data_IF_752717132690
#
_entry.id   IF_752717132690
#
_cell.length_a   1.000
_cell.length_b   1.000
_cell.length_c   1.000
_cell.angle_alpha   90.00
_cell.angle_beta   90.00
_cell.angle_gamma   90.00
#
_symmetry.space_group_name_H-M   'P 1'
#
loop_
_entity.id
_entity.type
_entity.pdbx_description
1 polymer ?
#
# COMPACT_ATOMS: atom_id res chain seq x y z
N UNK A 1 2.72 3.69 22.05
CA UNK A 1 1.83 4.40 20.76
C UNK A 1 2.52 5.18 19.88
N UNK A 2 2.49 5.47 19.13
CA UNK A 2 3.73 6.50 18.34
C UNK A 2 2.63 7.85 19.01
N UNK A 3 3.23 8.64 18.96
CA UNK A 3 2.44 9.85 19.62
C UNK A 3 2.34 10.88 18.20
N UNK A 4 1.55 10.60 17.31
CA UNK A 4 1.30 11.17 15.92
C UNK A 4 -0.74 10.54 15.60
N UNK A 5 -0.78 11.67 14.61
CA UNK A 5 -1.96 11.41 14.05
C UNK A 5 -1.88 10.61 12.40
N UNK A 6 -2.45 9.24 12.36
CA UNK A 6 -2.72 9.19 10.97
C UNK A 6 -3.31 9.93 10.18
N UNK A 7 -3.01 10.00 9.26
CA UNK A 7 -3.43 10.58 8.19
C UNK A 7 -4.17 10.06 6.60
N UNK A 8 -5.39 9.77 6.50
CA UNK A 8 -5.96 8.78 5.38
C UNK A 8 -6.40 9.42 4.27
N UNK A 9 -6.60 8.89 3.46
CA UNK A 9 -8.04 9.42 2.20
C UNK A 9 -9.44 9.04 2.60
N UNK A 10 -9.90 10.08 1.87
CA UNK A 10 -11.58 9.54 2.12
C UNK A 10 -12.11 8.43 1.16
N UNK A 11 -11.13 7.65 0.51
CA UNK A 11 -11.04 6.28 0.10
C UNK A 11 -10.40 5.41 1.20
N UNK A 12 -9.75 5.55 2.13
CA UNK A 12 -9.35 4.34 2.92
C UNK A 12 -10.63 4.31 3.85
N UNK A 13 -10.92 5.72 4.36
CA UNK A 13 -11.92 5.88 5.40
C UNK A 13 -13.81 5.08 4.89
N UNK A 14 -13.71 4.64 3.34
CA UNK A 14 -15.08 4.23 3.02
C UNK A 14 -14.59 2.35 3.43
N UNK A 15 -13.19 2.37 3.56
CA UNK A 15 -13.06 0.88 3.54
C UNK A 15 -12.92 0.68 5.38
N UNK A 16 -12.36 1.33 5.77
CA UNK A 16 -12.09 1.00 7.26
C UNK A 16 -13.23 1.59 8.00
N UNK A 17 -14.57 2.12 7.75
CA UNK A 17 -15.74 1.91 7.73
C UNK A 17 -16.58 0.58 7.55
N UNK A 18 -15.91 0.13 6.37
CA UNK A 18 -17.00 -1.24 6.41
C UNK A 18 -16.38 -2.39 7.09
N UNK A 19 -14.85 -2.37 7.62
CA UNK A 19 -14.21 -3.18 8.48
C UNK A 19 -14.27 -2.98 9.60
N UNK A 20 -14.67 -1.96 10.24
CA UNK A 20 -15.21 -1.84 11.38
C UNK A 20 -16.55 -2.43 12.01
N UNK A 21 -17.63 -2.22 10.93
CA UNK A 21 -18.83 -3.22 10.91
C UNK A 21 -18.49 -4.81 11.03
N UNK A 22 -17.37 -4.62 10.99
CA UNK A 22 -17.45 -6.50 10.98
C UNK A 22 -16.39 -6.91 11.97
N UNK A 23 -17.32 -7.50 13.52
CA UNK A 23 -17.34 -8.19 14.77
C UNK A 23 -15.83 -9.28 14.56
N UNK A 24 -15.54 -9.63 13.81
CA UNK A 24 -14.45 -10.32 13.48
C UNK A 24 -13.13 -9.76 13.53
N UNK A 25 -12.99 -8.70 13.16
CA UNK A 25 -12.29 -7.57 13.20
C UNK A 25 -11.75 -6.50 14.11
N UNK A 26 -10.72 -6.76 14.91
CA UNK A 26 -10.48 -5.53 15.40
C UNK A 26 -9.72 -4.15 14.73
N UNK A 27 -10.61 -3.34 13.88
CA UNK A 27 -10.20 -2.26 13.28
C UNK A 27 -11.16 -0.84 13.70
N UNK A 28 -10.67 0.48 13.55
CA UNK A 28 -10.87 1.51 14.29
C UNK A 28 -12.10 1.84 13.07
N UNK A 29 -12.89 2.76 13.42
CA UNK A 29 -13.79 3.68 13.07
C UNK A 29 -13.06 4.68 11.66
N UNK A 30 -13.60 5.30 10.98
CA UNK A 30 -12.78 6.03 10.08
C UNK A 30 -12.93 7.75 11.07
N UNK A 31 -13.77 7.76 11.82
CA UNK A 31 -13.59 9.02 13.12
C UNK A 31 -12.91 8.69 14.44
N UNK A 32 -12.07 7.79 14.65
CA UNK A 32 -11.30 6.79 15.58
C UNK A 32 -10.62 7.71 16.30
N UNK A 33 -9.55 7.82 17.06
CA UNK A 33 -8.93 8.33 17.82
C UNK A 33 -7.41 8.35 17.45
N UNK A 34 -7.00 9.26 17.03
CA UNK A 34 -5.81 9.46 16.15
C UNK A 34 -5.73 9.41 14.96
N UNK A 35 -7.01 9.22 14.53
CA UNK A 35 -6.52 9.48 13.07
C UNK A 35 -8.09 10.24 12.22
N UNK A 36 -7.28 11.11 10.84
CA UNK A 36 -7.39 12.55 10.50
C UNK A 36 -7.80 11.94 8.67
N UNK A 37 -9.03 12.56 8.35
CA UNK A 37 -8.97 12.67 6.76
C UNK A 37 -8.61 13.68 6.29
N UNK A 38 -7.60 13.50 5.01
CA UNK A 38 -6.98 14.84 4.52
C UNK A 38 -8.17 15.01 3.44
N UNK A 39 -8.66 16.21 3.60
CA UNK A 39 -9.13 17.60 2.63
C UNK A 39 -8.17 17.62 1.26
N UNK A 40 -8.58 16.85 -0.06
CA UNK A 40 -7.64 17.01 -1.36
C UNK A 40 -8.81 18.54 -2.01
N UNK A 41 -7.60 19.45 -2.08
CA UNK A 41 -7.82 20.46 -3.11
C UNK A 41 -8.33 19.46 -4.57
N UNK A 42 -9.19 19.93 -5.17
CA UNK A 42 -10.05 19.31 -6.21
C UNK A 42 -10.24 20.59 -7.50
N UNK A 43 -10.02 19.78 -9.04
CA UNK A 43 -10.87 20.75 -9.97
C UNK A 43 -10.26 22.40 -10.03
N UNK A 44 -11.04 23.50 -8.81
CA UNK A 44 -10.61 24.30 -8.95
C UNK A 44 -9.06 24.91 -8.20
N UNK A 45 -8.44 23.78 -7.67
CA UNK A 45 -7.25 23.95 -6.99
C UNK A 45 -7.62 24.34 -5.33
N UNK A 46 -8.87 24.30 -5.30
CA UNK A 46 -9.19 25.05 -3.72
C UNK A 46 -9.74 23.85 -3.00
N UNK A 47 -10.15 24.03 -1.59
CA UNK A 47 -10.97 23.36 -0.87
C UNK A 47 -12.79 23.70 -0.92
N UNK A 48 -13.15 24.36 -2.03
CA UNK A 48 -14.24 24.88 -2.40
C UNK A 48 -15.54 23.51 -2.12
N UNK A 49 -16.68 23.45 -1.29
CA UNK A 49 -17.44 22.60 -1.57
C UNK A 49 -18.30 22.07 -2.78
N UNK A 50 -18.44 22.87 -3.97
CA UNK A 50 -18.82 22.52 -5.13
C UNK A 50 -17.75 22.15 -5.89
N UNK A 51 -16.60 21.83 -5.37
CA UNK A 51 -15.67 20.48 -6.54
C UNK A 51 -16.06 19.25 -5.44
N UNK A 52 -16.47 18.93 -4.86
CA UNK A 52 -16.61 18.05 -4.27
C UNK A 52 -18.25 17.26 -4.71
N UNK A 53 -19.06 18.09 -5.25
CA UNK A 53 -19.97 17.92 -6.01
C UNK A 53 -19.97 16.26 -6.63
N UNK A 54 -19.55 15.97 -7.46
CA UNK A 54 -18.95 14.60 -8.43
C UNK A 54 -18.46 13.62 -7.11
N UNK A 55 -17.88 13.68 -5.62
CA UNK A 55 -17.84 12.64 -5.20
C UNK A 55 -17.85 12.33 -4.17
N UNK A 56 -19.07 11.74 -4.44
CA UNK A 56 -20.01 11.00 -3.31
C UNK A 56 -19.45 10.48 -1.74
N UNK A 57 -18.37 9.83 -2.38
CA UNK A 57 -17.91 9.09 -1.08
C UNK A 57 -16.67 10.29 -0.20
N UNK A 58 -16.86 11.60 -0.90
CA UNK A 58 -15.90 12.84 -0.14
C UNK A 58 -17.22 13.37 0.40
N UNK A 59 -18.53 13.63 -0.67
CA UNK A 59 -19.20 14.76 -0.02
C UNK A 59 -20.41 14.03 1.28
N UNK A 60 -20.01 12.80 1.18
CA UNK A 60 -20.92 12.45 2.24
C UNK A 60 -20.07 12.21 3.77
N UNK A 61 -19.14 12.71 3.86
CA UNK A 61 -18.13 12.54 5.34
C UNK A 61 -17.91 14.34 4.98
N UNK A 62 -17.18 15.34 4.29
CA UNK A 62 -17.60 16.74 4.57
C UNK A 62 -17.40 17.32 6.15
N UNK A 63 -18.58 16.89 6.38
CA UNK A 63 -18.97 17.12 8.09
C UNK A 63 -18.53 16.22 8.99
N UNK A 64 -16.99 15.61 8.85
CA UNK A 64 -17.12 14.73 9.77
C UNK A 64 -15.36 15.85 10.76
N UNK A 65 -15.83 15.30 12.08
CA UNK A 65 -15.14 16.16 13.24
C UNK A 65 -13.53 16.30 12.59
N UNK A 66 -12.91 15.43 11.92
CA UNK A 66 -11.74 14.80 12.00
C UNK A 66 -11.31 15.11 10.36
N UNK A 67 -11.53 16.02 9.78
CA UNK A 67 -10.84 16.71 8.66
C UNK A 67 -9.76 17.23 8.62
N UNK A 68 -8.81 17.45 7.83
CA UNK A 68 -7.27 18.21 8.01
C UNK A 68 -7.12 18.60 6.87
N UNK A 69 -6.42 19.73 6.40
CA UNK A 69 -6.16 20.33 4.97
C UNK A 69 -4.21 19.82 5.04
N UNK A 70 -3.84 20.25 3.97
CA UNK A 70 -2.17 20.08 3.77
C UNK A 70 -1.87 20.96 4.41
N UNK A 71 -2.36 21.94 4.30
CA UNK A 71 -1.62 23.26 5.09
C UNK A 71 -2.09 23.45 6.87
N UNK A 72 -2.69 22.56 7.23
CA UNK A 72 -2.56 22.35 8.74
C UNK A 72 -2.04 21.22 8.76
N UNK A 73 -1.49 20.34 8.24
CA UNK A 73 -0.27 19.87 8.61
C UNK A 73 1.02 20.19 8.21
N UNK A 74 0.92 20.72 7.53
CA UNK A 74 2.63 21.82 6.89
C UNK A 74 2.95 22.77 8.29
N UNK A 75 1.78 23.24 8.61
CA UNK A 75 2.18 23.65 10.26
C UNK A 75 3.04 22.87 11.43
N UNK A 76 2.59 21.86 11.70
CA UNK A 76 3.74 20.92 12.43
C UNK A 76 3.90 19.15 12.08
N UNK A 77 4.20 19.25 11.12
CA UNK A 77 4.20 17.97 10.02
C UNK A 77 4.71 16.87 10.87
N UNK A 78 5.42 16.69 12.14
CA UNK A 78 6.28 15.89 13.05
C UNK A 78 5.05 15.12 13.47
N UNK A 79 3.53 16.12 13.57
CA UNK A 79 2.51 15.42 14.42
C UNK A 79 2.16 14.32 13.35
N UNK A 80 2.41 14.21 12.37
CA UNK A 80 1.69 13.35 11.29
C UNK A 80 2.14 12.39 10.88
N UNK A 81 1.36 10.98 10.49
CA UNK A 81 2.17 9.90 9.28
C UNK A 81 0.79 10.06 8.08
N UNK A 82 1.23 10.98 6.73
CA UNK A 82 0.67 10.65 6.27
C UNK A 82 0.30 9.43 4.94
N UNK A 83 -0.56 8.81 4.96
CA UNK A 83 -0.99 7.46 3.90
C UNK A 83 -0.57 8.20 2.49
N UNK A 84 0.50 7.97 1.70
CA UNK A 84 0.00 8.30 0.43
C UNK A 84 0.78 7.07 -0.18
N UNK A 85 -0.28 7.06 -1.29
CA UNK A 85 -0.12 6.08 -2.43
C UNK A 85 0.63 6.55 -3.19
N UNK A 86 1.14 5.93 -4.89
CA UNK A 86 1.91 6.68 -5.96
C UNK A 86 0.82 7.26 -6.61
N UNK A 87 -0.43 7.35 -6.79
CA UNK A 87 -1.14 8.36 -7.56
C UNK A 87 -1.24 9.79 -6.76
N UNK A 88 -1.25 9.92 -5.28
CA UNK A 88 -1.51 10.91 -4.45
C UNK A 88 -0.46 11.70 -4.28
N UNK A 89 0.95 11.40 -5.29
CA UNK A 89 2.00 11.69 -4.57
C UNK A 89 2.22 13.32 -5.38
N UNK A 90 1.27 13.39 -6.24
CA UNK A 90 0.73 15.36 -6.83
C UNK A 90 0.40 16.07 -5.40
N UNK A 91 -0.45 15.62 -3.83
CA UNK A 91 -0.33 15.84 -2.05
C UNK A 91 1.03 16.69 -1.91
N UNK A 92 2.07 16.25 -2.15
CA UNK A 92 3.23 16.70 -1.87
C UNK A 92 3.33 18.00 -2.12
N UNK A 93 2.83 18.46 -2.90
CA UNK A 93 2.94 20.01 -3.40
C UNK A 93 2.32 20.78 -2.15
N UNK A 94 1.26 20.38 -2.10
CA UNK A 94 0.55 20.59 -1.15
C UNK A 94 1.17 20.98 0.34
N UNK A 95 1.62 19.39 0.52
CA UNK A 95 2.48 19.71 2.21
C UNK A 95 3.43 19.96 2.33
N UNK A 96 4.32 20.69 1.05
CA UNK A 96 6.06 20.80 0.93
C UNK A 96 6.71 20.71 2.12
N UNK A 97 6.89 19.15 2.48
CA UNK A 97 7.40 18.97 3.71
C UNK A 97 9.01 19.29 3.38
N UNK A 98 9.73 19.72 4.27
CA UNK A 98 11.02 20.42 4.15
C UNK A 98 12.20 19.19 4.25
N UNK A 99 11.53 18.23 4.97
CA UNK A 99 12.23 16.58 5.30
C UNK A 99 11.61 15.76 5.93
N UNK A 100 11.76 14.82 5.88
CA UNK A 100 10.91 13.67 6.14
C UNK A 100 11.27 12.37 5.69
N UNK A 101 10.75 10.87 6.02
CA UNK A 101 10.86 9.64 5.83
C UNK A 101 9.42 9.24 4.96
N UNK A 102 10.11 8.72 4.18
CA UNK A 102 8.88 7.77 3.09
C UNK A 102 9.11 6.46 3.53
N UNK A 103 8.39 5.62 3.98
CA UNK A 103 8.07 4.41 4.05
C UNK A 103 7.48 4.07 3.66
N UNK A 104 8.11 2.89 2.20
CA UNK A 104 7.91 2.38 1.00
C UNK A 104 7.28 1.03 1.68
N UNK A 105 6.40 0.65 1.80
CA UNK A 105 6.17 -1.25 2.52
C UNK A 105 5.30 -1.49 1.15
N UNK A 106 5.77 -1.76 -0.04
CA UNK A 106 4.80 -2.29 -1.00
C UNK A 106 6.36 -3.71 -1.72
N UNK A 107 5.80 -4.66 -2.59
CA UNK A 107 7.16 -5.36 -2.99
C UNK A 107 7.87 -4.24 -3.93
N UNK A 108 9.20 -4.82 -4.62
CA UNK A 108 9.86 -4.79 -5.09
C UNK A 108 9.33 -4.42 -6.55
N UNK A 109 9.80 -3.79 -8.12
CA UNK A 109 9.09 -3.84 -9.27
C UNK A 109 9.45 -4.73 -9.87
N UNK A 110 8.39 -5.65 -10.10
CA UNK A 110 8.54 -6.79 -11.10
C UNK A 110 8.64 -7.07 -12.51
N UNK A 111 8.14 -5.66 -13.32
CA UNK A 111 7.62 -5.64 -14.78
C UNK A 111 8.26 -3.93 -14.90
N UNK A 112 8.94 -3.37 -16.07
CA UNK A 112 9.07 -2.56 -16.61
C UNK A 112 7.41 -1.91 -16.23
N UNK A 113 6.84 -1.64 -16.21
CA UNK A 113 5.97 -0.69 -15.69
C UNK A 113 5.90 0.09 -14.75
N UNK A 114 6.24 -0.96 -13.97
CA UNK A 114 6.29 -1.33 -12.50
C UNK A 114 7.69 -0.15 -11.82
N UNK A 115 8.85 -0.66 -12.86
CA UNK A 115 10.23 0.29 -12.53
C UNK A 115 10.46 1.49 -12.87
N UNK A 116 9.49 1.96 -13.95
CA UNK A 116 9.40 3.32 -14.57
C UNK A 116 8.33 4.03 -13.52
N UNK A 117 7.65 3.42 -13.15
CA UNK A 117 6.73 3.48 -11.66
C UNK A 117 7.50 4.71 -10.50
N UNK A 118 8.23 3.34 -9.80
CA UNK A 118 9.65 3.53 -8.85
C UNK A 118 10.41 4.52 -9.19
N UNK A 119 10.88 4.67 -10.55
CA UNK A 119 12.10 5.67 -10.78
C UNK A 119 11.17 7.30 -10.34
N UNK A 120 9.88 7.70 -11.19
CA UNK A 120 8.86 8.43 -10.59
C UNK A 120 9.32 8.89 -9.54
N UNK A 121 8.53 7.85 -8.59
CA UNK A 121 8.60 7.51 -7.45
C UNK A 121 9.54 8.43 -6.48
N UNK A 122 10.68 7.99 -7.21
CA UNK A 122 12.22 8.56 -6.27
C UNK A 122 12.63 9.71 -6.26
N UNK A 123 11.89 10.00 -8.04
CA UNK A 123 12.47 11.64 -8.17
C UNK A 123 11.49 12.55 -7.33
N UNK A 124 10.33 11.99 -7.39
CA UNK A 124 9.18 13.09 -6.14
C UNK A 124 10.37 13.07 -4.55
N UNK A 125 11.13 11.73 -4.27
CA UNK A 125 10.96 11.86 -2.80
C UNK A 125 12.48 12.46 -3.35
N UNK A 126 13.08 13.23 -3.96
CA UNK A 126 14.20 14.01 -3.79
C UNK A 126 13.87 15.02 -3.94
N UNK A 127 12.38 15.39 -4.70
CA UNK A 127 12.47 16.80 -5.22
C UNK A 127 11.98 17.63 -4.22
N UNK A 128 11.17 16.21 -2.89
CA UNK A 128 10.68 16.89 -1.36
C UNK A 128 11.93 16.63 -0.35
N UNK A 129 12.83 16.10 -0.97
CA UNK A 129 14.33 16.07 0.18
C UNK A 129 13.62 14.95 1.45
N UNK A 130 12.68 13.40 1.03
CA UNK A 130 12.59 13.07 1.72
C UNK A 130 13.06 11.56 1.94
N UNK A 131 13.94 11.21 2.56
CA UNK A 131 14.64 9.78 2.81
C UNK A 131 14.05 8.78 2.82
N UNK A 132 14.18 8.11 1.97
CA UNK A 132 13.51 6.26 1.63
C UNK A 132 13.99 5.16 2.90
N UNK A 133 13.24 4.86 3.01
CA UNK A 133 13.01 3.67 3.71
C UNK A 133 12.29 2.39 3.44
N UNK A 134 12.24 1.67 2.88
CA UNK A 134 12.06 0.43 2.50
C UNK A 134 11.79 -0.94 3.68
N UNK A 135 10.54 -0.82 3.43
CA UNK A 135 10.10 -1.70 4.60
C UNK A 135 8.60 -2.61 4.44
N UNK A 136 8.91 -3.75 3.29
CA UNK A 136 8.34 -4.77 2.80
C UNK A 136 8.15 -6.03 3.66
N UNK A 137 7.14 -6.53 4.26
CA UNK A 137 6.98 -7.97 4.38
C UNK A 137 6.53 -8.72 3.04
N UNK A 138 7.00 -9.62 2.99
CA UNK A 138 6.30 -10.56 1.47
C UNK A 138 5.73 -11.27 2.00
N UNK A 139 4.61 -11.36 1.13
CA UNK A 139 3.28 -12.52 1.60
C UNK A 139 3.60 -13.52 0.71
N UNK A 140 4.82 -14.06 0.30
CA UNK A 140 5.03 -15.42 -0.05
C UNK A 140 6.11 -16.03 0.79
N UNK A 141 5.80 -17.40 1.08
CA UNK A 141 7.22 -18.06 2.23
C UNK A 141 8.49 -17.74 1.40
N UNK A 142 9.47 -17.65 2.39
CA UNK A 142 11.34 -17.78 1.54
C UNK A 142 11.45 -19.26 0.85
N UNK A 143 12.51 -19.26 0.42
CA UNK A 143 12.94 -20.38 -0.45
C UNK A 143 13.27 -21.41 0.70
N UNK A 144 13.83 -20.98 1.69
CA UNK A 144 14.54 -22.26 2.62
C UNK A 144 13.00 -22.71 3.30
N UNK A 145 11.93 -22.07 3.36
CA UNK A 145 10.69 -22.67 3.75
C UNK A 145 10.13 -23.34 3.08
N UNK A 146 9.48 -22.83 1.81
CA UNK A 146 9.20 -24.29 0.73
C UNK A 146 10.35 -25.15 0.44
N UNK A 147 11.61 -25.05 0.61
CA UNK A 147 12.51 -25.96 0.73
C UNK A 147 11.93 -27.04 2.01
N UNK A 148 11.92 -26.77 3.17
CA UNK A 148 11.87 -26.94 4.54
C UNK A 148 9.97 -28.43 4.29
N UNK A 149 9.24 -27.36 3.65
CA UNK A 149 8.02 -27.76 3.27
C UNK A 149 7.88 -28.74 2.86
N UNK A 150 8.69 -28.77 1.38
CA UNK A 150 9.10 -30.06 0.55
C UNK A 150 9.49 -31.48 1.86
N UNK A 151 10.34 -31.07 2.00
CA UNK A 151 11.11 -32.18 3.08
C UNK A 151 10.20 -33.17 3.88
N UNK A 152 9.81 -31.98 4.18
CA UNK A 152 8.25 -32.84 5.49
C UNK A 152 7.31 -33.31 4.95
N UNK A 153 6.77 -32.72 3.70
CA UNK A 153 5.75 -33.56 3.08
C UNK A 153 5.83 -34.87 2.39
N UNK A 154 7.11 -34.35 1.75
CA UNK A 154 8.00 -35.78 0.85
C UNK A 154 7.09 -35.99 -0.35
N UNK A 155 6.48 -35.45 -1.26
CA UNK A 155 5.88 -35.38 -2.34
C UNK A 155 6.21 -35.99 -3.00
N UNK A 156 5.61 -36.85 -3.78
CA UNK A 156 5.92 -38.01 -4.77
C UNK A 156 6.07 -37.01 -6.10
N UNK A 157 5.49 -36.34 -6.59
CA UNK A 157 5.72 -35.03 -7.38
C UNK A 157 5.48 -33.82 -6.96
N UNK A 158 6.59 -33.09 -7.66
CA UNK A 158 6.34 -31.49 -7.44
C UNK A 158 5.88 -30.56 -8.65
N UNK A 159 4.65 -29.76 -8.60
CA UNK A 159 4.18 -29.05 -9.77
C UNK A 159 4.99 -27.39 -9.35
N UNK A 160 5.76 -26.73 -9.89
CA UNK A 160 6.23 -25.82 -9.61
C UNK A 160 5.11 -24.94 -10.17
N UNK A 161 4.84 -23.86 -9.16
CA UNK A 161 3.32 -22.89 -10.13
C UNK A 161 3.42 -21.56 -9.71
N UNK A 162 3.32 -20.54 -10.16
CA UNK A 162 3.13 -19.04 -9.30
C UNK A 162 4.45 -18.73 -8.89
N UNK A 163 5.35 -18.97 -10.32
CA UNK A 163 7.10 -18.62 -10.09
C UNK A 163 7.59 -18.83 -11.64
N UNK A 164 8.22 -17.47 -11.44
CA UNK A 164 9.03 -17.15 -12.90
C UNK A 164 10.29 -17.91 -13.38
N UNK A 165 10.28 -18.62 -12.12
CA UNK A 165 11.82 -19.64 -12.20
C UNK A 165 11.50 -20.78 -11.45
N UNK A 166 10.68 -21.87 -12.53
CA UNK A 166 10.21 -22.80 -12.14
C UNK A 166 11.16 -23.96 -11.96
N UNK A 167 12.38 -23.60 -12.57
CA UNK A 167 13.89 -24.40 -12.63
C UNK A 167 14.60 -24.24 -11.36
N UNK A 168 14.54 -23.74 -10.33
CA UNK A 168 15.01 -23.38 -9.23
C UNK A 168 14.45 -24.88 -8.60
N UNK A 169 13.58 -25.76 -8.62
CA UNK A 169 13.16 -26.36 -8.24
C UNK A 169 13.87 -27.78 -8.45
N UNK A 170 14.34 -27.70 -9.67
CA UNK A 170 15.54 -28.62 -10.20
C UNK A 170 16.07 -29.29 -8.88
N UNK A 171 16.55 -30.77 -8.67
CA UNK A 171 17.41 -31.24 -7.87
C UNK A 171 16.37 -31.68 -6.27
N UNK A 172 15.40 -30.98 -6.29
CA UNK A 172 14.58 -31.17 -5.03
C UNK A 172 13.60 -32.68 -4.95
N UNK A 173 13.66 -33.30 -3.87
CA UNK A 173 13.39 -34.95 -3.69
C UNK A 173 11.82 -34.70 -4.31
N UNK A 174 11.76 -35.72 -5.10
CA UNK A 174 10.55 -35.95 -5.86
C UNK A 174 10.60 -35.70 -7.61
N UNK A 175 9.94 -36.78 -8.11
CA UNK A 175 9.58 -35.66 -9.51
C UNK A 175 9.25 -34.68 -9.92
N UNK A 176 9.81 -33.53 -10.64
CA UNK A 176 9.28 -32.33 -10.98
C UNK A 176 8.76 -32.43 -11.96
N UNK A 177 7.71 -31.43 -12.27
CA UNK A 177 6.75 -30.91 -13.02
C UNK A 177 6.81 -29.93 -13.86
N UNK A 178 7.39 -29.42 -14.51
CA UNK A 178 7.23 -27.82 -15.16
C UNK A 178 6.52 -28.17 -16.01
N UNK A 179 5.12 -27.29 -15.33
CA UNK A 179 3.63 -27.34 -16.06
C UNK A 179 3.95 -25.77 -17.03
N UNK A 180 2.96 -26.21 -17.82
CA UNK A 180 2.66 -25.09 -19.28
C UNK A 180 1.22 -24.84 -18.81
N UNK A 181 0.68 -23.85 -19.16
CA UNK A 181 -0.55 -23.18 -19.16
C UNK A 181 -1.78 -23.75 -20.31
N UNK A 182 -2.00 -24.03 -20.05
CA UNK A 182 -3.95 -25.03 -20.31
C UNK A 182 -3.53 -26.21 -20.99
N UNK A 183 -2.07 -26.74 -20.50
CA UNK A 183 -2.01 -28.69 -20.60
C UNK A 183 -2.71 -29.25 -19.43
N UNK A 184 -3.01 -30.09 -19.46
CA UNK A 184 -4.05 -31.34 -18.67
C UNK A 184 -2.78 -32.38 -18.02
N UNK A 185 -2.35 -32.26 -16.72
CA UNK A 185 -1.57 -33.80 -16.10
C UNK A 185 -2.59 -34.47 -15.59
N UNK A 186 -1.88 -36.00 -15.56
CA UNK A 186 -2.86 -36.73 -14.44
C UNK A 186 -1.75 -37.26 -13.37
N UNK A 187 -2.38 -37.23 -12.67
CA UNK A 187 -1.87 -37.61 -11.16
C UNK A 187 -1.20 -39.43 -11.13
#
# INVERSE_FOLDING_TARGET
ELDKFLVISFKHACFLERYHLDKKLKVPDSKGEGILLLKPKMRTGTYADYDYISEPYIKSRLNYPNIITAEEISKNPEDYIVVLNYWYFNTLIDLKPEKGVYVHSLSEPFNEEMEISFERMMEWLKLFNLRYVHAHCSGHAYGEDILNMIKEIRPKKIFPIHTENPEGFKNLDGEIVIVKEGEKYTL
#
